data_IF_523840373618
#
_entry.id   IF_523840373618
#
_cell.length_a   1.000
_cell.length_b   1.000
_cell.length_c   1.000
_cell.angle_alpha   90.00
_cell.angle_beta   90.00
_cell.angle_gamma   90.00
#
_symmetry.space_group_name_H-M   'P 1'
#
loop_
_entity.id
_entity.type
_entity.pdbx_description
1 polymer ?
#
# COMPACT_ATOMS: atom_id res chain seq x y z
N UNK A 1 -25.44 -7.40 9.65
CA UNK A 1 -25.39 -7.55 11.11
C UNK A 1 -24.56 -6.20 12.04
N UNK A 2 -23.85 -5.43 11.53
CA UNK A 2 -23.62 -3.79 12.51
C UNK A 2 -24.49 -2.80 12.01
N UNK A 3 -25.21 -2.54 10.92
CA UNK A 3 -25.97 -1.84 10.04
C UNK A 3 -26.31 -0.40 11.35
N UNK A 4 -27.03 -0.82 12.26
CA UNK A 4 -27.65 -0.43 13.40
C UNK A 4 -26.58 0.66 14.17
N UNK A 5 -24.96 0.03 14.36
CA UNK A 5 -23.85 0.85 14.95
C UNK A 5 -23.45 1.79 14.05
N UNK A 6 -23.48 1.56 12.15
CA UNK A 6 -22.97 2.22 11.75
C UNK A 6 -23.51 3.34 10.82
N UNK A 7 -25.42 3.52 11.34
CA UNK A 7 -26.09 4.17 10.65
C UNK A 7 -26.08 6.09 11.20
N UNK A 8 -25.19 6.21 11.95
CA UNK A 8 -24.74 7.18 12.09
C UNK A 8 -23.08 7.82 12.05
N UNK A 9 -22.90 6.96 11.18
CA UNK A 9 -21.18 7.25 10.94
C UNK A 9 -21.12 7.32 9.32
N UNK A 10 -20.81 8.39 8.93
CA UNK A 10 -20.44 8.68 7.24
C UNK A 10 -19.15 8.23 7.37
N UNK A 11 -19.39 7.31 5.93
CA UNK A 11 -18.51 6.54 5.40
C UNK A 11 -18.07 7.04 4.17
N UNK A 12 -16.57 6.94 3.99
CA UNK A 12 -16.34 7.66 2.35
C UNK A 12 -16.67 6.16 1.34
N UNK A 13 -16.92 6.74 0.25
CA UNK A 13 -17.05 6.13 -0.69
C UNK A 13 -15.41 5.36 -1.11
N UNK A 14 -15.93 4.29 -1.69
CA UNK A 14 -14.80 2.50 -2.17
C UNK A 14 -14.72 2.65 -3.39
N UNK A 15 -13.85 3.25 -4.35
CA UNK A 15 -13.99 2.44 -5.85
C UNK A 15 -12.94 1.50 -6.27
N UNK A 16 -13.29 0.39 -6.73
CA UNK A 16 -12.31 -0.12 -7.51
C UNK A 16 -11.64 0.46 -8.65
N UNK A 17 -10.23 0.09 -8.51
CA UNK A 17 -9.36 1.16 -10.17
C UNK A 17 -8.61 0.26 -10.66
N UNK A 18 -8.31 0.48 -11.29
CA UNK A 18 -7.20 -0.34 -12.50
C UNK A 18 -6.06 0.26 -13.27
N UNK A 19 -5.62 0.14 -13.15
CA UNK A 19 -3.62 0.84 -13.70
C UNK A 19 -3.28 0.17 -14.18
N UNK A 20 -2.36 0.91 -15.47
CA UNK A 20 -1.02 0.47 -16.29
C UNK A 20 0.10 0.32 -15.49
N UNK A 21 0.78 -0.96 -14.82
CA UNK A 21 2.09 -0.37 -14.33
C UNK A 21 3.33 -0.48 -15.52
N UNK A 22 4.80 -0.21 -15.00
CA UNK A 22 5.47 0.96 -15.73
C UNK A 22 6.04 -0.37 -17.07
N UNK A 23 5.81 -1.72 -16.84
CA UNK A 23 6.25 -3.02 -17.85
C UNK A 23 4.35 -3.21 -18.32
N UNK A 24 3.37 -2.53 -18.47
CA UNK A 24 2.02 -2.29 -19.13
C UNK A 24 1.41 -3.52 -18.48
N UNK A 25 1.37 -4.02 -17.55
CA UNK A 25 0.72 -5.56 -16.72
C UNK A 25 -0.38 -4.14 -15.84
N UNK A 26 -1.96 -4.71 -15.91
CA UNK A 26 -2.91 -4.08 -15.39
C UNK A 26 -2.76 -4.67 -13.86
N UNK A 27 -2.65 -3.46 -13.22
CA UNK A 27 -2.95 -3.62 -11.40
C UNK A 27 -4.03 -3.44 -11.13
N UNK A 28 -5.00 -4.33 -10.17
CA UNK A 28 -5.97 -3.93 -9.52
C UNK A 28 -5.60 -3.14 -8.06
N UNK A 29 -6.55 -2.75 -7.82
CA UNK A 29 -6.61 -1.49 -6.68
C UNK A 29 -7.75 -0.71 -6.26
N UNK A 30 -7.83 -0.43 -5.27
CA UNK A 30 -9.22 0.85 -4.81
C UNK A 30 -8.96 2.08 -4.56
N UNK A 31 -9.05 2.92 -4.25
CA UNK A 31 -9.19 4.05 -3.54
C UNK A 31 -10.42 4.36 -3.07
N UNK A 32 -10.38 5.21 -1.77
CA UNK A 32 -11.22 5.44 -0.63
C UNK A 32 -11.58 6.89 -0.92
N UNK A 33 -12.40 7.96 -0.93
CA UNK A 33 -12.67 9.22 -0.66
C UNK A 33 -13.12 9.68 0.15
N UNK A 34 -12.83 10.76 0.98
CA UNK A 34 -13.15 11.19 2.00
C UNK A 34 -14.67 11.35 2.55
N UNK A 35 -15.44 10.83 3.70
CA UNK A 35 -17.06 11.72 3.93
C UNK A 35 -17.19 13.05 3.23
N UNK A 36 -17.99 13.19 2.41
CA UNK A 36 -18.58 14.35 2.09
C UNK A 36 -17.53 15.05 0.80
N UNK A 37 -16.87 14.42 0.06
CA UNK A 37 -16.42 14.17 -0.93
C UNK A 37 -16.74 15.88 -2.19
N UNK A 38 -15.62 16.29 -2.18
CA UNK A 38 -16.38 17.63 -3.36
C UNK A 38 -14.98 17.60 -4.28
N UNK A 39 -16.02 17.01 -5.50
CA UNK A 39 -14.77 17.03 -6.71
C UNK A 39 -14.24 18.26 -7.14
N UNK A 40 -14.50 18.97 -6.82
CA UNK A 40 -14.47 20.32 -6.39
C UNK A 40 -12.84 21.04 -5.75
N UNK A 41 -12.78 20.16 -4.95
CA UNK A 41 -11.54 20.18 -4.01
C UNK A 41 -10.07 19.43 -4.47
N UNK A 42 -9.21 19.57 -4.27
CA UNK A 42 -8.19 19.02 -3.88
C UNK A 42 -7.66 18.42 -2.33
N UNK A 43 -7.12 17.52 -2.29
CA UNK A 43 -7.28 16.45 -1.00
C UNK A 43 -5.75 15.45 -0.90
N UNK A 44 -4.89 16.09 0.12
CA UNK A 44 -3.83 15.16 0.32
C UNK A 44 -4.10 13.53 0.11
N UNK A 45 -3.38 12.99 -0.33
CA UNK A 45 -3.38 11.60 -0.85
C UNK A 45 -2.65 10.77 -0.34
N UNK A 46 -2.89 9.20 0.43
CA UNK A 46 -1.97 8.51 0.83
C UNK A 46 -1.84 7.35 -0.51
N UNK A 47 -0.80 6.78 -0.53
CA UNK A 47 -0.37 5.86 -0.73
C UNK A 47 -0.41 4.34 0.52
N UNK A 48 -1.47 3.43 0.66
CA UNK A 48 -1.20 2.69 1.64
C UNK A 48 -0.67 1.40 1.10
N UNK A 49 0.56 1.16 1.76
CA UNK A 49 1.37 0.22 1.13
C UNK A 49 1.19 -0.89 2.27
N UNK A 50 0.44 -2.35 1.67
CA UNK A 50 0.04 -3.39 2.26
C UNK A 50 1.24 -4.40 3.06
N UNK A 51 1.31 -4.97 4.17
CA UNK A 51 2.14 -5.85 4.45
C UNK A 51 2.06 -7.35 3.87
N UNK A 52 2.89 -7.30 4.66
CA UNK A 52 2.95 -9.37 4.60
C UNK A 52 4.09 -9.69 4.25
N UNK A 53 4.80 -9.96 2.85
CA UNK A 53 4.05 -9.39 1.67
C UNK A 53 3.53 -10.06 0.86
N UNK A 54 2.60 -11.32 1.35
CA UNK A 54 1.79 -12.09 0.82
C UNK A 54 0.20 -11.67 1.60
N UNK A 55 -0.25 -10.60 0.98
CA UNK A 55 -1.81 -10.19 2.05
C UNK A 55 -2.44 -9.31 1.15
N UNK A 56 -3.64 -9.43 0.46
CA UNK A 56 -3.81 -8.63 -0.41
C UNK A 56 -4.89 -7.80 0.35
N UNK A 57 -4.93 -6.44 -0.24
CA UNK A 57 -5.99 -5.47 -0.11
C UNK A 57 -7.19 -5.61 -0.66
N UNK A 58 -7.99 -5.96 0.38
CA UNK A 58 -9.60 -6.91 -0.18
C UNK A 58 -10.89 -5.83 0.93
N UNK A 59 -12.00 -6.42 0.85
CA UNK A 59 -12.96 -5.74 1.70
C UNK A 59 -12.68 -6.12 3.29
N UNK A 60 -11.58 -5.56 4.19
CA UNK A 60 -11.52 -6.40 4.87
C UNK A 60 -11.64 -4.90 5.94
N UNK A 61 -12.10 -5.58 7.60
CA UNK A 61 -12.41 -4.07 8.48
C UNK A 61 -11.10 -4.74 9.51
N UNK A 62 -10.20 -3.50 9.47
CA UNK A 62 -9.32 -3.42 11.11
C UNK A 62 -9.44 -2.58 11.28
N UNK A 63 -9.43 -2.56 13.01
CA UNK A 63 -9.17 -1.36 13.99
C UNK A 63 -8.17 -0.74 13.91
N UNK A 64 -6.85 -1.68 13.34
CA UNK A 64 -5.63 -1.01 13.83
C UNK A 64 -5.12 -0.61 12.14
N UNK A 65 -5.61 -0.94 11.20
CA UNK A 65 -5.50 -0.32 9.66
C UNK A 65 -6.58 -0.17 9.02
N UNK A 66 -6.61 0.99 9.41
CA UNK A 66 -8.36 1.15 8.36
C UNK A 66 -8.61 2.42 7.90
N UNK A 67 -8.61 2.47 6.67
CA UNK A 67 -8.75 3.31 5.42
C UNK A 67 -9.98 4.35 5.49
N UNK A 68 -10.94 3.64 6.36
CA UNK A 68 -12.05 4.82 6.17
C UNK A 68 -11.75 5.74 7.23
N UNK A 69 -11.02 5.50 8.56
CA UNK A 69 -10.57 6.37 9.39
C UNK A 69 -9.28 7.41 8.79
N UNK A 70 -8.62 7.02 7.57
CA UNK A 70 -8.09 7.66 7.09
C UNK A 70 -8.82 8.81 6.30
N UNK A 71 -9.49 8.25 5.13
CA UNK A 71 -10.47 8.96 4.69
C UNK A 71 -11.15 10.00 5.45
N UNK A 72 -11.78 9.87 6.56
CA UNK A 72 -11.99 11.01 7.37
C UNK A 72 -11.95 11.88 7.93
N UNK A 73 -10.03 11.77 7.44
CA UNK A 73 -9.18 12.80 8.09
C UNK A 73 -9.20 13.66 6.52
N UNK A 74 -9.75 13.34 5.75
CA UNK A 74 -9.87 14.27 4.63
C UNK A 74 -8.73 13.96 3.38
N UNK A 75 -7.78 12.50 3.64
CA UNK A 75 -7.00 11.89 2.69
C UNK A 75 -8.00 10.97 1.72
N UNK A 76 -7.52 11.24 0.63
CA UNK A 76 -7.52 9.99 -0.63
C UNK A 76 -7.01 8.97 -0.22
N UNK A 77 -7.23 7.67 0.05
CA UNK A 77 -5.95 6.15 0.52
C UNK A 77 -6.29 5.61 -1.04
N UNK A 78 -5.09 5.10 -1.46
CA UNK A 78 -5.05 4.30 -2.43
C UNK A 78 -4.01 3.27 -2.14
N UNK A 79 -4.51 2.06 -2.52
CA UNK A 79 -4.26 0.84 -2.22
C UNK A 79 -4.47 -0.06 -2.99
N UNK A 80 -3.10 -0.49 -3.93
CA UNK A 80 -3.43 -1.13 -4.78
C UNK A 80 -2.65 -2.57 -4.39
N UNK A 81 -3.29 -3.46 -4.97
CA UNK A 81 -2.67 -4.68 -5.10
C UNK A 81 -1.92 -5.08 -5.78
N UNK A 82 -0.17 -4.60 -5.37
CA UNK A 82 0.83 -4.60 -6.08
C UNK A 82 1.16 -6.23 -6.36
N UNK A 83 2.19 -6.38 -7.31
CA UNK A 83 2.60 -7.72 -7.19
C UNK A 83 3.04 -8.24 -6.03
N UNK A 84 3.45 -9.49 -5.81
CA UNK A 84 3.43 -10.51 -4.74
C UNK A 84 2.61 -10.71 -3.54
N UNK A 85 1.25 -10.06 -3.98
CA UNK A 85 -0.04 -10.60 -3.42
C UNK A 85 -0.89 -11.92 -3.74
N UNK A 86 -1.04 -12.84 -2.64
CA UNK A 86 -2.09 -13.40 -3.59
C UNK A 86 -3.38 -13.04 -3.53
N UNK A 87 -4.11 -13.89 -5.00
CA UNK A 87 -5.39 -13.87 -5.44
C UNK A 87 -5.24 -13.68 -6.82
N UNK A 88 -4.15 -13.63 -7.36
CA UNK A 88 -3.74 -13.36 -8.84
C UNK A 88 -2.97 -14.47 -9.15
N UNK A 89 -3.09 -15.29 -8.59
CA UNK A 89 -1.88 -16.63 -9.28
C UNK A 89 -0.82 -16.61 -8.79
N UNK A 90 -0.19 -17.95 -9.02
CA UNK A 90 1.05 -17.90 -8.49
C UNK A 90 2.46 -17.23 -9.03
N UNK A 91 2.11 -17.10 -9.98
CA UNK A 91 3.54 -16.30 -10.99
C UNK A 91 3.51 -15.09 -10.28
N UNK A 92 1.90 -14.43 -9.96
CA UNK A 92 1.93 -13.41 -9.72
C UNK A 92 2.83 -13.14 -8.42
N UNK A 93 2.05 -13.78 -7.25
CA UNK A 93 2.18 -14.38 -5.62
C UNK A 93 4.14 -14.21 -6.04
N UNK A 94 4.93 -15.19 -6.95
CA UNK A 94 6.10 -15.51 -6.76
C UNK A 94 6.75 -13.88 -6.70
N UNK A 95 6.70 -13.68 -7.63
CA UNK A 95 7.26 -11.89 -7.84
C UNK A 95 7.86 -11.39 -6.88
N UNK A 96 7.72 -11.57 -5.37
CA UNK A 96 7.76 -10.63 -4.46
C UNK A 96 9.09 -11.02 -3.89
N UNK A 97 9.04 -12.84 -3.95
CA UNK A 97 10.46 -13.39 -3.23
C UNK A 97 11.54 -13.28 -4.16
N UNK A 98 12.55 -12.96 -3.36
CA UNK A 98 14.38 -12.98 -3.98
C UNK A 98 14.07 -11.46 -4.65
N UNK A 99 12.91 -10.64 -4.58
CA UNK A 99 12.97 -9.21 -5.08
C UNK A 99 12.29 -7.88 -4.70
N UNK A 100 12.24 -7.63 -2.93
CA UNK A 100 11.34 -6.86 -2.51
C UNK A 100 11.73 -5.51 -2.71
N UNK A 101 12.75 -4.94 -3.46
CA UNK A 101 13.00 -3.38 -3.55
C UNK A 101 12.58 -3.47 -5.07
N UNK A 102 12.01 -4.60 -5.73
CA UNK A 102 12.24 -4.47 -7.42
C UNK A 102 10.76 -3.88 -7.83
N UNK A 103 10.35 -5.29 -8.65
CA UNK A 103 8.39 -4.93 -9.36
C UNK A 103 7.59 -4.13 -8.71
N UNK A 104 7.64 -4.67 -7.16
CA UNK A 104 6.61 -4.71 -6.53
C UNK A 104 6.54 -3.29 -6.32
N UNK A 105 7.71 -2.60 -5.92
CA UNK A 105 8.13 -0.87 -5.45
C UNK A 105 7.24 0.23 -6.77
N UNK A 106 7.70 -0.30 -8.10
CA UNK A 106 7.45 0.12 -9.06
C UNK A 106 5.86 0.19 -9.14
N UNK A 107 5.18 -0.50 -8.76
CA UNK A 107 3.76 -1.02 -8.67
C UNK A 107 3.30 0.29 -7.98
N UNK A 108 3.96 0.51 -6.94
CA UNK A 108 3.89 1.55 -5.82
C UNK A 108 3.50 2.92 -6.63
N UNK A 109 4.71 3.09 -7.03
CA UNK A 109 5.39 4.81 -7.91
C UNK A 109 4.07 4.92 -9.19
N UNK A 110 3.97 3.57 -9.78
CA UNK A 110 3.14 3.92 -10.72
C UNK A 110 1.70 4.23 -10.61
N UNK A 111 1.11 3.79 -9.11
CA UNK A 111 -0.35 3.31 -8.92
C UNK A 111 -0.29 5.15 -7.95
N UNK A 112 0.55 5.77 -7.39
CA UNK A 112 0.48 6.72 -6.80
C UNK A 112 1.00 8.08 -8.12
N UNK A 113 1.17 7.76 -9.03
CA UNK A 113 1.57 8.73 -10.49
C UNK A 113 0.30 8.65 -11.48
N UNK A 114 -0.27 7.73 -11.12
CA UNK A 114 -1.45 7.51 -11.86
C UNK A 114 -2.74 8.20 -11.06
N UNK A 115 -2.70 7.79 -10.14
CA UNK A 115 -3.78 8.46 -8.95
C UNK A 115 -3.18 10.13 -9.37
N UNK A 116 -2.62 10.55 -8.94
CA UNK A 116 -1.88 12.55 -8.55
C UNK A 116 -2.29 13.03 -10.24
N UNK A 117 -2.93 12.06 -11.52
CA UNK A 117 -3.40 12.44 -12.53
C UNK A 117 -5.16 13.02 -12.47
N UNK A 118 -5.92 12.91 -11.22
CA UNK A 118 -7.16 12.82 -10.63
C UNK A 118 -7.04 14.09 -10.42
N UNK A 119 -7.92 15.24 -10.91
CA UNK A 119 -8.26 16.45 -10.82
C UNK A 119 -8.41 17.19 -9.39
N UNK A 120 -8.88 16.44 -8.46
CA UNK A 120 -9.44 15.83 -7.32
C UNK A 120 -8.12 15.77 -6.16
N UNK A 121 -6.96 15.63 -6.74
CA UNK A 121 -5.41 14.68 -6.06
C UNK A 121 -4.62 16.04 -5.82
N UNK A 122 -4.38 16.47 -4.75
CA UNK A 122 -3.25 17.53 -4.53
C UNK A 122 -1.69 17.03 -4.55
N UNK A 123 -1.57 16.97 -5.80
CA UNK A 123 -0.03 16.11 -6.19
C UNK A 123 1.34 16.87 -5.12
N UNK A 124 1.13 18.28 -4.34
CA UNK A 124 2.36 18.39 -3.80
C UNK A 124 1.96 17.89 -1.80
N UNK A 125 1.02 17.27 -2.29
CA UNK A 125 0.74 16.83 -0.71
C UNK A 125 0.56 15.48 -0.61
N UNK A 126 1.32 14.43 -1.23
CA UNK A 126 1.14 12.91 -1.13
C UNK A 126 2.34 12.74 -0.29
N UNK A 127 1.60 11.71 0.40
CA UNK A 127 2.41 11.09 1.16
C UNK A 127 2.29 9.14 1.13
N UNK A 128 3.27 8.16 1.66
CA UNK A 128 3.17 6.77 1.71
C UNK A 128 2.52 6.75 3.55
N UNK A 129 2.41 5.36 3.64
CA UNK A 129 1.79 4.61 5.04
C UNK A 129 1.92 3.12 5.06
N UNK A 130 2.78 2.39 6.03
CA UNK A 130 2.52 1.08 5.60
C UNK A 130 3.32 0.68 6.37
N UNK A 131 2.94 -1.02 7.19
CA UNK A 131 3.15 -1.64 8.55
C UNK A 131 4.03 -2.97 8.32
N UNK A 132 4.92 -3.43 8.20
CA UNK A 132 5.16 -4.58 8.45
C UNK A 132 6.24 -4.47 7.08
N UNK A 133 6.09 -5.52 6.12
CA UNK A 133 6.54 -5.67 4.81
C UNK A 133 6.49 -3.91 4.27
N UNK A 134 4.79 -3.41 4.18
CA UNK A 134 4.79 -2.16 3.99
C UNK A 134 5.53 -1.21 4.44
N UNK A 135 5.95 -1.25 5.96
CA UNK A 135 6.70 -0.71 6.55
C UNK A 135 7.97 -0.49 5.47
N UNK A 136 8.54 -1.56 5.46
CA UNK A 136 9.59 -2.08 4.52
C UNK A 136 9.52 -1.18 3.25
N UNK A 137 8.36 -1.39 2.77
CA UNK A 137 8.46 -0.63 1.69
C UNK A 137 8.32 1.20 1.66
N UNK A 138 7.75 1.35 2.79
CA UNK A 138 8.35 3.07 2.89
C UNK A 138 9.27 3.46 3.40
N UNK A 139 10.14 2.33 3.98
CA UNK A 139 11.38 3.31 3.58
C UNK A 139 11.97 3.01 2.14
N UNK A 140 11.61 2.12 1.54
CA UNK A 140 12.43 1.98 0.28
C UNK A 140 11.90 2.93 -0.42
N UNK A 141 10.55 3.25 -0.85
CA UNK A 141 10.31 4.54 -1.18
C UNK A 141 11.07 5.57 -0.71
N UNK A 142 10.96 5.78 0.45
CA UNK A 142 11.25 7.01 1.15
C UNK A 142 12.81 7.20 0.30
N UNK A 143 13.79 6.23 0.01
CA UNK A 143 15.12 6.39 -0.49
C UNK A 143 15.26 6.35 -2.05
N UNK A 144 14.13 6.72 -2.76
CA UNK A 144 14.02 6.49 -4.04
C UNK A 144 12.86 7.28 -4.73
N UNK A 145 12.13 7.77 -4.16
CA UNK A 145 11.25 8.48 -4.55
C UNK A 145 11.12 9.60 -5.67
N UNK A 146 11.86 10.18 -5.73
CA UNK A 146 12.66 11.49 -6.91
C UNK A 146 11.15 12.89 -6.34
N UNK A 147 11.27 13.29 -5.36
CA UNK A 147 10.73 14.00 -4.80
C UNK A 147 9.22 13.83 -4.63
N UNK A 148 8.09 12.95 -4.65
CA UNK A 148 6.81 12.28 -4.99
C UNK A 148 6.21 12.45 -3.60
N UNK A 149 6.52 12.23 -2.43
CA UNK A 149 6.24 12.18 -1.48
C UNK A 149 6.86 13.59 -0.13
N UNK A 150 5.82 14.07 0.43
CA UNK A 150 6.15 14.97 1.42
C UNK A 150 6.54 14.49 2.54
N UNK A 151 5.35 13.05 2.57
CA UNK A 151 5.55 12.35 4.01
C UNK A 151 5.42 10.80 4.44
N UNK A 152 5.97 10.10 5.20
CA UNK A 152 6.32 9.20 5.16
C UNK A 152 5.83 8.34 6.53
N UNK A 153 4.81 7.34 6.77
CA UNK A 153 4.48 6.47 7.83
C UNK A 153 4.96 5.35 8.04
N UNK A 154 5.98 4.24 8.85
CA UNK A 154 6.68 3.45 8.41
C UNK A 154 6.16 2.64 9.74
N UNK A 155 5.24 1.94 9.86
CA UNK A 155 5.41 1.36 11.44
C UNK A 155 5.91 0.13 11.33
N UNK A 156 6.85 -0.67 12.08
CA UNK A 156 7.51 -1.72 12.59
C UNK A 156 8.02 -2.64 10.96
N UNK A 157 8.05 -1.47 10.47
CA UNK A 157 9.34 -1.95 9.24
C UNK A 157 10.44 -2.48 9.23
N UNK A 158 10.97 -3.48 8.52
CA UNK A 158 12.00 -4.21 8.16
C UNK A 158 13.19 -3.22 7.87
N UNK A 159 14.34 -2.77 8.62
CA UNK A 159 15.02 -2.01 7.69
C UNK A 159 16.53 -2.37 7.83
N UNK A 160 16.48 -3.85 8.49
CA UNK A 160 17.90 -4.44 8.12
C UNK A 160 17.67 -5.61 8.34
N UNK A 161 17.80 -6.69 6.86
CA UNK A 161 17.79 -7.99 6.66
C UNK A 161 18.20 -8.66 7.32
N UNK A 162 19.61 -8.50 7.73
CA UNK A 162 20.29 -9.46 8.68
C UNK A 162 19.82 -9.78 9.95
N UNK A 163 19.74 -8.62 10.13
CA UNK A 163 18.69 -8.33 11.81
C UNK A 163 17.63 -8.82 11.63
N UNK A 164 16.80 -8.86 10.81
CA UNK A 164 15.53 -9.98 10.46
C UNK A 164 15.55 -11.46 10.55
N UNK A 165 16.38 -11.48 10.03
CA UNK A 165 17.02 -13.24 9.85
C UNK A 165 17.12 -13.72 11.27
N UNK A 166 17.86 -12.69 12.18
CA UNK A 166 18.77 -13.42 13.37
C UNK A 166 17.82 -12.92 14.69
N UNK A 167 16.81 -12.43 14.36
CA UNK A 167 15.94 -12.52 15.34
C UNK A 167 13.86 -12.49 15.25
N UNK A 168 13.99 -13.45 13.99
CA UNK A 168 12.56 -13.33 13.65
C UNK A 168 12.41 -15.41 14.21
N UNK A 169 11.25 -15.72 14.53
CA UNK A 169 10.89 -16.88 14.74
C UNK A 169 10.91 -18.17 13.40
N UNK A 170 10.25 -17.11 12.55
CA UNK A 170 9.50 -17.47 11.25
C UNK A 170 10.76 -17.26 10.29
N UNK A 171 11.59 -18.08 10.50
CA UNK A 171 13.49 -18.77 10.20
C UNK A 171 12.92 -19.04 8.27
N UNK A 172 11.98 -20.04 7.83
CA UNK A 172 11.33 -20.42 7.12
C UNK A 172 10.80 -19.71 5.89
N UNK A 173 10.34 -18.20 6.22
CA UNK A 173 9.75 -16.92 5.30
C UNK A 173 11.16 -16.07 4.95
N UNK A 174 12.20 -16.04 5.96
CA UNK A 174 13.48 -15.28 5.41
C UNK A 174 13.99 -16.31 4.44
N UNK A 175 14.34 -17.63 4.72
CA UNK A 175 14.71 -18.48 3.87
C UNK A 175 14.08 -19.02 2.19
N UNK A 176 12.56 -18.74 1.86
CA UNK A 176 12.16 -18.55 1.03
C UNK A 176 11.95 -17.18 0.02
N UNK A 177 11.93 -16.53 0.86
CA UNK A 177 12.15 -14.93 0.42
C UNK A 177 13.41 -14.27 0.04
N UNK A 178 14.16 -14.63 0.73
CA UNK A 178 15.83 -14.19 0.81
C UNK A 178 16.36 -15.36 0.02
N UNK A 179 16.28 -16.50 -0.09
CA UNK A 179 16.54 -17.98 -0.63
C UNK A 179 17.99 -18.36 -0.11
N UNK A 180 17.43 -18.02 1.59
CA UNK A 180 18.36 -18.50 2.30
C UNK A 180 19.05 -17.88 3.45
N UNK A 181 20.17 -18.10 4.30
CA UNK A 181 20.58 -17.45 5.57
C UNK A 181 21.83 -16.32 4.62
N UNK A 182 21.68 -14.93 5.53
CA UNK A 182 22.25 -14.04 4.91
C UNK A 182 24.00 -14.08 4.37
N UNK A 183 24.41 -15.61 4.97
CA UNK A 183 25.71 -15.67 4.77
C UNK A 183 26.20 -15.77 2.86
#
# INVERSE_FOLDING_TARGET
>A
LSQDKLKDIALGEVHDWNFKSDDGTTIQGRYYLPPHFDPNKKYPTLLFCEGGPQSPVSQFWSYRWNMQIMAANDYIVVAPNRRGLPGFGMEWNEQVSGDYGGQCMKDYFTAIDEMAKESFVDKDRLGCVGASFGGFSVYWLAGHHNKRFEAFIAHDGIFNMEMQYLETEEMWFANWDMGGAYR
#
